data_IF_186822694504
#
_entry.id   IF_186822694504
#
_cell.length_a   1.000
_cell.length_b   1.000
_cell.length_c   1.000
_cell.angle_alpha   90.00
_cell.angle_beta   90.00
_cell.angle_gamma   90.00
#
_symmetry.space_group_name_H-M   'P 1'
#
loop_
_entity.id
_entity.type
_entity.pdbx_description
1 polymer ?
#
# COMPACT_ATOMS: atom_id res chain seq x y z
N UNK A 1 14.69 -6.31 -11.58
CA UNK A 1 13.27 -5.49 -10.97
C UNK A 1 12.05 -6.27 -10.65
N UNK A 2 11.66 -6.97 -9.85
CA UNK A 2 11.01 -8.00 -9.06
C UNK A 2 9.78 -7.62 -9.04
N UNK A 3 8.56 -7.33 -9.80
CA UNK A 3 7.18 -6.51 -9.50
C UNK A 3 7.23 -7.75 -8.37
N UNK A 4 6.35 -6.94 -7.34
CA UNK A 4 5.79 -8.12 -5.97
C UNK A 4 4.40 -8.81 -6.92
N UNK A 5 4.87 -9.89 -7.23
CA UNK A 5 3.49 -11.18 -7.56
C UNK A 5 3.13 -10.76 -6.58
N UNK A 6 2.39 -10.07 -6.07
CA UNK A 6 1.40 -9.93 -4.72
C UNK A 6 0.49 -11.45 -5.20
N UNK A 7 0.54 -12.32 -5.44
CA UNK A 7 0.16 -13.59 -5.66
C UNK A 7 -1.52 -13.87 -4.34
N UNK A 8 -2.26 -13.13 -5.09
CA UNK A 8 -3.91 -13.24 -4.02
C UNK A 8 -4.44 -14.74 -4.04
N UNK A 9 -3.22 -15.76 -3.56
CA UNK A 9 -3.69 -17.40 -3.42
C UNK A 9 -4.32 -17.17 -1.94
N UNK A 10 -5.40 -18.19 -2.13
CA UNK A 10 -5.69 -17.80 -0.82
C UNK A 10 -5.38 -18.80 0.94
N UNK A 11 -5.71 -17.66 1.70
CA UNK A 11 -4.50 -18.45 3.04
C UNK A 11 -5.25 -19.62 3.63
N UNK A 12 -4.56 -20.74 3.42
CA UNK A 12 -5.26 -22.16 3.49
C UNK A 12 -5.30 -22.25 4.77
N UNK A 13 -4.58 -21.79 5.76
CA UNK A 13 -4.39 -22.35 7.76
C UNK A 13 -5.38 -20.65 8.46
N UNK A 14 -6.03 -21.59 9.30
CA UNK A 14 -6.52 -20.41 10.62
C UNK A 14 -5.66 -19.37 10.94
N UNK A 15 -4.09 -20.07 11.18
CA UNK A 15 -3.31 -18.79 11.46
C UNK A 15 -2.90 -17.79 10.60
N UNK A 16 -2.75 -18.27 9.12
CA UNK A 16 -2.44 -17.27 8.03
C UNK A 16 -3.74 -16.07 7.75
N UNK A 17 -4.82 -16.60 8.01
CA UNK A 17 -5.82 -15.75 8.14
C UNK A 17 -6.05 -14.87 9.40
N UNK A 18 -6.00 -15.58 10.64
CA UNK A 18 -5.77 -14.51 11.35
C UNK A 18 -4.77 -13.40 11.20
N UNK A 19 -3.01 -13.96 10.33
CA UNK A 19 -2.65 -12.84 10.51
C UNK A 19 -3.03 -11.45 9.55
N UNK A 20 -3.57 -12.19 8.74
CA UNK A 20 -3.40 -11.14 7.35
C UNK A 20 -5.26 -10.22 8.21
N UNK A 21 -5.85 -10.76 8.73
CA UNK A 21 -6.97 -9.89 9.93
C UNK A 21 -6.11 -9.32 9.85
N UNK A 22 -4.74 -9.27 11.06
CA UNK A 22 -4.99 -8.29 11.30
C UNK A 22 -3.86 -7.39 10.79
N UNK A 23 -2.94 -7.81 10.05
CA UNK A 23 -2.41 -7.05 9.05
C UNK A 23 -3.26 -5.99 8.28
N UNK A 24 -5.04 -6.10 7.89
CA UNK A 24 -5.52 -5.87 7.39
C UNK A 24 -5.95 -4.45 8.61
N UNK A 25 -6.18 -4.60 9.05
CA UNK A 25 -6.64 -3.88 10.88
C UNK A 25 -5.52 -2.79 10.78
N UNK A 26 -4.66 -2.72 10.78
CA UNK A 26 -3.56 -1.96 11.38
C UNK A 26 -3.59 -0.93 9.97
N UNK A 27 -3.49 -1.64 8.83
CA UNK A 27 -3.03 -0.96 7.61
C UNK A 27 -4.04 -0.08 7.35
N UNK A 28 -5.18 -0.46 6.99
CA UNK A 28 -6.70 0.24 7.33
C UNK A 28 -6.54 1.24 8.43
N UNK A 29 -6.15 1.31 9.30
CA UNK A 29 -6.07 2.15 10.32
C UNK A 29 -5.27 3.21 10.07
N UNK A 30 -3.87 2.44 9.52
CA UNK A 30 -2.63 3.61 9.58
C UNK A 30 -3.13 4.72 8.46
N UNK A 31 -3.68 4.10 7.18
CA UNK A 31 -4.02 4.74 6.03
C UNK A 31 -4.88 5.65 6.46
N UNK A 32 -5.84 5.81 7.64
CA UNK A 32 -7.23 6.56 8.00
C UNK A 32 -6.68 7.74 8.87
N UNK A 33 -6.00 7.42 9.74
CA UNK A 33 -4.47 8.31 10.48
C UNK A 33 -3.60 8.80 9.68
N UNK A 34 -3.12 8.79 8.39
CA UNK A 34 -1.77 9.09 7.91
C UNK A 34 -2.59 9.80 6.62
N UNK A 35 -3.66 9.88 6.21
CA UNK A 35 -4.26 10.41 5.11
C UNK A 35 -4.79 11.81 5.91
N UNK A 36 -5.10 12.14 7.57
CA UNK A 36 -5.24 12.94 8.19
C UNK A 36 -4.08 14.00 8.24
N UNK A 37 -3.17 13.17 8.48
CA UNK A 37 -1.88 13.51 9.11
C UNK A 37 -1.25 13.80 8.05
N UNK A 38 -1.59 13.41 6.57
CA UNK A 38 -0.57 13.92 5.77
C UNK A 38 -0.89 15.15 4.82
N UNK A 39 -2.61 15.29 4.91
CA UNK A 39 -3.50 16.31 4.96
C UNK A 39 -2.94 17.43 5.64
N UNK A 40 -3.29 17.62 7.03
CA UNK A 40 -2.82 18.55 7.49
C UNK A 40 -1.30 19.17 7.89
N UNK A 41 -0.08 17.84 7.38
CA UNK A 41 0.95 18.44 7.53
C UNK A 41 1.44 18.89 6.35
N UNK A 42 0.70 19.06 5.21
CA UNK A 42 0.92 19.15 3.82
C UNK A 42 2.51 18.60 3.19
N UNK A 43 2.42 17.12 4.08
CA UNK A 43 3.41 16.48 3.08
C UNK A 43 3.22 15.41 1.93
N UNK A 44 3.58 15.12 0.79
CA UNK A 44 3.69 14.24 -0.51
C UNK A 44 4.10 12.99 0.41
N UNK A 45 4.53 12.71 1.27
CA UNK A 45 5.48 11.76 1.55
C UNK A 45 5.03 10.98 2.64
N UNK A 46 3.77 11.58 3.44
CA UNK A 46 3.00 10.94 4.63
C UNK A 46 1.61 10.42 3.35
N UNK A 47 0.65 11.46 2.22
CA UNK A 47 0.13 11.31 1.74
C UNK A 47 0.26 9.55 1.34
N UNK A 48 1.70 9.36 0.24
CA UNK A 48 1.72 8.23 -0.28
C UNK A 48 2.12 7.27 0.48
N UNK A 49 2.76 7.45 1.63
CA UNK A 49 2.98 6.35 3.06
C UNK A 49 1.21 5.85 3.10
N UNK A 50 0.47 6.99 3.73
CA UNK A 50 -0.76 6.41 3.36
C UNK A 50 -1.52 5.47 2.73
N UNK A 51 -1.11 5.76 0.97
CA UNK A 51 -1.77 4.99 0.31
C UNK A 51 -1.47 3.55 -0.37
N UNK A 52 -0.24 3.80 -0.02
CA UNK A 52 0.45 2.14 0.50
C UNK A 52 0.17 1.72 1.77
N UNK A 53 -0.42 1.81 2.39
CA UNK A 53 -1.04 1.11 3.73
C UNK A 53 -2.18 0.71 3.01
N UNK A 54 -2.76 2.24 2.70
CA UNK A 54 -4.72 1.38 1.48
C UNK A 54 -4.23 0.58 0.79
N UNK A 55 -3.37 0.32 -0.05
CA UNK A 55 -2.91 -0.83 -1.34
C UNK A 55 -2.88 -1.76 -0.72
N UNK A 56 -1.99 -1.71 0.44
CA UNK A 56 -1.52 -3.44 0.85
C UNK A 56 -2.80 -3.93 2.06
N UNK A 57 -3.64 -3.24 2.74
CA UNK A 57 -5.24 -3.34 3.06
C UNK A 57 -6.34 -4.00 2.29
N UNK A 58 -6.01 -3.24 0.98
CA UNK A 58 -6.31 -3.99 -0.06
C UNK A 58 -6.38 -5.47 -0.48
N UNK A 59 -5.00 -5.65 -0.80
CA UNK A 59 -4.61 -6.55 -0.93
C UNK A 59 -4.65 -8.09 -0.07
N UNK A 60 -4.67 -7.71 1.30
CA UNK A 60 -5.23 -8.47 2.48
C UNK A 60 -6.30 -8.75 3.04
N UNK A 61 -6.92 -7.57 2.16
CA UNK A 61 -8.60 -7.81 2.13
C UNK A 61 -9.74 -8.99 0.92
N UNK A 62 -8.73 -8.72 -0.40
CA UNK A 62 -8.82 -9.52 -1.44
C UNK A 62 -8.53 -11.33 -0.88
N UNK A 63 -7.05 -10.76 -0.24
CA UNK A 63 -6.83 -12.29 0.01
C UNK A 63 -7.66 -12.90 0.86
N UNK A 64 -7.95 -12.51 2.00
CA UNK A 64 -9.08 -12.77 2.98
C UNK A 64 -10.20 -13.65 2.37
N UNK A 65 -11.26 -12.45 1.30
CA UNK A 65 -12.11 -12.68 0.11
C UNK A 65 -12.32 -14.25 -0.34
N UNK A 66 -11.40 -14.51 -0.99
CA UNK A 66 -11.09 -15.16 -1.83
C UNK A 66 -10.99 -16.73 -1.05
N UNK A 67 -10.04 -16.42 0.27
CA UNK A 67 -10.91 -17.71 1.05
C UNK A 67 -11.86 -17.93 1.40
N UNK A 68 -12.61 -16.63 2.05
CA UNK A 68 -13.93 -16.82 2.58
C UNK A 68 -15.36 -16.80 1.57
N UNK A 69 -15.34 -16.51 0.42
CA UNK A 69 -16.48 -16.32 -0.32
C UNK A 69 -16.17 -16.48 -1.83
N UNK A 70 -15.14 -17.64 -1.82
CA UNK A 70 -14.97 -17.96 -3.03
C UNK A 70 -14.43 -16.91 -4.47
N UNK A 71 -14.20 -17.22 -5.63
CA UNK A 71 -14.00 -16.85 -6.11
C UNK A 71 -14.31 -15.70 -7.11
N UNK A 72 -15.21 -15.54 -7.20
CA UNK A 72 -16.44 -14.98 -8.23
C UNK A 72 -16.72 -13.76 -7.49
N UNK A 73 -17.18 -13.54 -5.91
CA UNK A 73 -17.45 -12.58 -5.29
C UNK A 73 -15.91 -12.01 -5.05
N UNK A 74 -14.34 -12.01 -5.27
CA UNK A 74 -13.57 -11.39 -4.82
C UNK A 74 -13.30 -10.45 -6.46
N UNK A 75 -13.68 -11.11 -7.75
CA UNK A 75 -13.88 -10.42 -9.12
C UNK A 75 -14.19 -8.87 -8.88
N UNK A 76 -15.60 -8.98 -8.90
CA UNK A 76 -16.40 -7.51 -8.39
C UNK A 76 -15.51 -6.86 -7.49
N UNK A 77 -15.50 -7.13 -6.61
CA UNK A 77 -14.77 -6.17 -5.16
C UNK A 77 -13.53 -5.91 -5.98
N UNK A 78 -12.64 -6.77 -6.85
CA UNK A 78 -10.98 -6.23 -7.24
C UNK A 78 -11.76 -5.05 -7.83
N UNK A 79 -12.76 -4.74 -8.83
CA UNK A 79 -12.86 -4.32 -10.27
C UNK A 79 -13.12 -2.70 -9.49
N UNK A 80 -13.34 -2.89 -8.31
CA UNK A 80 -14.37 -1.04 -7.80
C UNK A 80 -13.10 -1.20 -6.87
N UNK A 81 -12.48 -1.71 -6.12
CA UNK A 81 -11.24 -1.58 -5.36
C UNK A 81 -10.06 -0.98 -5.64
N UNK A 82 -9.92 -1.43 -7.32
CA UNK A 82 -8.67 -1.10 -7.92
C UNK A 82 -8.58 -0.21 -8.24
N UNK A 83 -10.17 0.39 -9.33
CA UNK A 83 -10.48 1.27 -9.63
C UNK A 83 -10.37 2.76 -8.64
N UNK A 84 -11.13 2.32 -7.64
CA UNK A 84 -10.89 3.91 -6.33
C UNK A 84 -9.19 3.90 -6.31
N UNK A 85 -8.58 3.24 -5.76
CA UNK A 85 -7.29 2.98 -5.78
C UNK A 85 -6.44 3.79 -7.03
N UNK A 86 -6.90 3.51 -8.11
CA UNK A 86 -6.29 4.25 -9.53
C UNK A 86 -6.84 5.91 -9.51
N UNK A 87 -7.39 6.11 -9.14
CA UNK A 87 -8.21 7.31 -8.27
C UNK A 87 -7.43 8.01 -7.51
N UNK A 88 -7.09 7.71 -6.85
CA UNK A 88 -6.54 7.88 -5.32
C UNK A 88 -5.20 8.17 -5.25
N UNK A 89 -4.70 7.10 -6.50
CA UNK A 89 -2.99 6.74 -6.43
C UNK A 89 -2.58 8.18 -7.87
N UNK A 90 -3.71 8.31 -8.57
CA UNK A 90 -3.08 9.25 -9.88
C UNK A 90 -3.66 10.67 -9.22
N UNK A 91 -4.64 11.14 -8.62
CA UNK A 91 -4.77 12.29 -7.22
C UNK A 91 -3.44 12.65 -6.51
N UNK A 92 -2.87 11.66 -5.62
CA UNK A 92 -1.59 11.87 -5.13
C UNK A 92 -0.76 12.60 -5.91
N UNK A 93 0.08 11.00 -7.39
CA UNK A 93 0.89 12.14 -8.16
C UNK A 93 0.35 13.13 -8.71
N UNK A 94 -0.72 13.56 -9.23
CA UNK A 94 -1.02 15.15 -9.22
C UNK A 94 -0.62 16.17 -8.57
N UNK A 95 -1.02 15.71 -7.28
CA UNK A 95 -0.69 16.34 -5.83
C UNK A 95 0.40 16.96 -5.52
N UNK A 96 1.59 16.16 -5.84
CA UNK A 96 3.00 16.21 -6.12
C UNK A 96 3.44 17.10 -7.01
N UNK A 97 2.89 16.83 -7.95
CA UNK A 97 3.27 17.88 -9.32
C UNK A 97 2.83 18.99 -9.04
N UNK A 98 1.81 19.13 -8.55
CA UNK A 98 0.89 20.60 -8.18
C UNK A 98 2.32 21.17 -7.59
N UNK A 99 2.46 20.66 -6.32
CA UNK A 99 3.63 21.57 -4.99
C UNK A 99 4.77 21.37 -5.43
N UNK A 100 5.32 20.56 -6.29
CA UNK A 100 6.25 20.82 -7.03
C UNK A 100 6.42 21.97 -7.73
N UNK A 101 5.56 22.47 -8.45
CA UNK A 101 5.56 23.83 -9.09
C UNK A 101 4.96 24.77 -7.94
N UNK A 102 3.84 25.08 -7.28
CA UNK A 102 3.48 25.76 -6.78
C UNK A 102 3.73 25.74 -4.89
N UNK A 103 4.73 24.98 -4.75
CA UNK A 103 5.32 25.13 -3.41
C UNK A 103 4.39 24.39 -2.49
N UNK A 104 4.98 23.29 -1.38
CA UNK A 104 4.48 23.17 -0.09
C UNK A 104 5.16 23.62 0.79
N UNK A 105 4.56 23.65 2.21
CA UNK A 105 5.39 23.91 3.49
C UNK A 105 5.33 22.76 4.39
N UNK A 106 6.05 21.26 4.45
CA UNK A 106 5.63 20.19 4.76
C UNK A 106 5.99 20.30 5.98
N UNK A 107 5.21 20.13 7.49
CA UNK A 107 5.27 19.66 8.54
C UNK A 107 6.26 18.65 9.14
N UNK A 108 7.65 19.27 8.96
CA UNK A 108 8.39 18.04 9.76
C UNK A 108 8.60 17.07 10.65
N UNK A 109 7.78 17.79 12.06
CA UNK A 109 7.45 17.02 13.16
C UNK A 109 6.34 16.00 13.15
N UNK A 110 5.42 16.52 12.08
CA UNK A 110 4.49 15.20 11.24
C UNK A 110 4.92 14.51 10.89
N UNK A 111 5.56 14.65 10.16
CA UNK A 111 6.43 13.48 9.23
C UNK A 111 7.25 12.46 9.87
N UNK A 112 7.73 12.51 10.83
CA UNK A 112 8.65 12.32 11.99
C UNK A 112 7.96 11.25 12.69
N UNK A 113 6.80 12.08 13.66
CA UNK A 113 5.87 11.48 14.46
C UNK A 113 4.91 10.22 14.05
N UNK A 114 4.56 10.29 12.27
CA UNK A 114 3.58 9.26 12.30
C UNK A 114 4.66 8.33 11.33
N UNK A 115 5.62 8.37 10.79
CA UNK A 115 6.44 7.70 10.03
C UNK A 115 7.23 6.41 10.93
N UNK A 116 7.16 7.21 12.07
CA UNK A 116 8.00 5.93 13.68
C UNK A 116 6.95 4.95 13.39
N UNK A 117 5.66 5.63 13.90
CA UNK A 117 4.47 4.87 14.16
C UNK A 117 4.20 3.60 12.80
N UNK A 118 3.88 4.11 11.41
CA UNK A 118 3.92 3.25 10.49
C UNK A 118 5.37 2.57 10.25
N UNK A 119 6.22 2.82 10.59
CA UNK A 119 7.50 1.90 10.75
C UNK A 119 7.16 0.88 11.20
N UNK A 120 6.42 1.62 13.19
CA UNK A 120 6.94 0.27 13.84
C UNK A 120 5.38 -0.67 13.61
N UNK A 121 4.46 -0.28 12.88
CA UNK A 121 3.15 -0.70 12.13
C UNK A 121 4.22 -1.95 11.27
N UNK A 122 4.65 -1.52 10.00
CA UNK A 122 5.37 -2.66 8.81
C UNK A 122 6.05 -3.26 9.81
N UNK A 123 7.27 -3.33 10.31
CA UNK A 123 7.55 -4.19 11.01
C UNK A 123 7.12 -5.23 11.85
N UNK A 124 6.05 -4.78 12.61
CA UNK A 124 5.14 -5.66 13.25
C UNK A 124 4.13 -6.22 12.54
N UNK A 125 3.70 -6.21 11.34
CA UNK A 125 3.39 -7.18 9.91
C UNK A 125 4.49 -7.86 9.50
N UNK A 126 5.19 -7.19 9.31
CA UNK A 126 6.60 -7.70 8.41
C UNK A 126 7.30 -8.99 9.35
N UNK A 127 7.22 -9.05 10.58
CA UNK A 127 7.59 -9.76 11.78
C UNK A 127 6.93 -11.03 11.82
N UNK A 128 5.40 -10.75 12.23
CA UNK A 128 4.32 -11.66 11.53
C UNK A 128 4.68 -12.21 10.37
N UNK A 129 4.21 -11.85 9.16
CA UNK A 129 4.54 -12.68 7.87
C UNK A 129 6.31 -13.30 8.01
N UNK A 130 7.35 -13.06 8.79
CA UNK A 130 8.32 -13.79 8.55
C UNK A 130 8.33 -15.05 9.13
N UNK A 131 7.42 -15.78 9.65
CA UNK A 131 7.55 -17.01 9.85
C UNK A 131 6.94 -17.98 8.69
N UNK A 132 6.73 -17.42 7.73
CA UNK A 132 5.81 -18.24 6.20
C UNK A 132 7.19 -17.57 5.15
N UNK A 133 7.91 -16.96 5.44
CA UNK A 133 8.85 -16.63 4.82
C UNK A 133 9.65 -17.75 3.85
N UNK A 134 9.76 -19.11 4.15
CA UNK A 134 10.27 -20.16 3.55
C UNK A 134 8.53 -21.36 3.06
N UNK A 135 7.56 -20.36 3.53
CA UNK A 135 6.42 -21.18 2.83
C UNK A 135 5.73 -20.69 1.42
N UNK A 136 3.98 -21.03 1.31
CA UNK A 136 3.67 -20.95 0.00
C UNK A 136 3.97 -19.45 -0.64
N UNK A 137 4.62 -19.70 -1.99
CA UNK A 137 4.99 -18.98 -2.60
C UNK A 137 4.68 -17.39 -2.43
N UNK A 138 3.38 -17.28 -2.77
CA UNK A 138 2.14 -16.40 -2.37
C UNK A 138 2.80 -15.58 -0.77
N UNK A 139 3.13 -16.11 -0.12
CA UNK A 139 3.32 -15.94 1.19
C UNK A 139 4.80 -15.27 1.41
N UNK A 140 5.90 -15.70 0.75
CA UNK A 140 6.94 -15.11 0.61
C UNK A 140 6.79 -14.26 -0.29
N UNK A 141 5.87 -13.77 -1.26
CA UNK A 141 5.84 -12.94 -1.74
C UNK A 141 5.30 -11.64 -0.93
N UNK A 142 4.69 -11.37 -0.40
CA UNK A 142 3.85 -10.96 0.69
C UNK A 142 4.85 -10.51 1.86
N UNK A 143 5.95 -11.13 2.16
CA UNK A 143 7.08 -10.94 2.98
C UNK A 143 8.34 -10.18 2.20
N UNK A 144 8.39 -10.51 1.31
CA UNK A 144 9.38 -9.23 0.18
C UNK A 144 8.98 -8.28 0.22
N UNK A 145 7.06 -7.84 0.00
CA UNK A 145 6.78 -6.85 -0.39
C UNK A 145 6.69 -5.61 0.68
N UNK A 146 6.39 -5.93 2.14
CA UNK A 146 6.20 -5.17 3.16
C UNK A 146 7.76 -5.17 3.65
N UNK A 147 9.05 -5.89 3.31
CA UNK A 147 9.96 -5.31 3.43
C UNK A 147 10.47 -4.37 2.34
N UNK A 148 9.74 -3.95 1.43
CA UNK A 148 9.82 -2.71 0.48
C UNK A 148 9.25 -1.61 1.49
N UNK A 149 7.83 -2.17 1.54
CA UNK A 149 7.32 -0.99 2.55
C UNK A 149 8.35 0.04 3.63
N UNK A 150 8.97 -1.31 4.41
CA UNK A 150 9.57 -0.91 5.76
C UNK A 150 10.86 0.01 5.06
N UNK A 151 11.27 -0.09 4.11
CA UNK A 151 12.41 0.81 3.35
C UNK A 151 12.28 2.01 2.78
N UNK A 152 10.44 1.73 2.53
CA UNK A 152 9.92 3.88 2.02
C UNK A 152 9.27 4.38 2.99
N UNK A 153 8.96 3.57 3.98
CA UNK A 153 9.16 3.89 5.40
C UNK A 153 10.14 4.89 5.92
N UNK A 154 11.28 4.15 5.98
CA UNK A 154 12.36 4.62 6.47
C UNK A 154 12.83 5.97 5.59
N UNK A 155 12.73 5.89 3.91
CA UNK A 155 12.66 7.34 3.34
C UNK A 155 11.82 8.28 3.86
N UNK A 156 10.74 7.93 3.98
CA UNK A 156 9.80 9.31 4.78
C UNK A 156 10.15 9.63 6.43
N UNK A 157 10.72 9.08 6.99
CA UNK A 157 11.48 8.85 8.00
C UNK A 157 13.02 9.72 7.91
N UNK A 158 13.38 9.36 7.02
CA UNK A 158 14.42 10.32 6.87
C UNK A 158 14.37 11.26 6.37
N UNK A 159 13.46 12.07 5.24
CA UNK A 159 13.19 13.27 4.88
C UNK A 159 12.61 14.02 5.68
N UNK A 160 11.85 13.69 6.74
CA UNK A 160 11.00 14.34 8.05
C UNK A 160 11.88 15.13 8.91
N UNK A 161 13.02 14.98 9.60
CA UNK A 161 14.42 15.33 10.29
C UNK A 161 15.36 16.56 9.69
N UNK A 162 15.11 16.06 7.80
CA UNK A 162 16.02 16.63 6.91
C UNK A 162 15.10 18.25 6.75
N UNK A 163 13.40 18.18 6.31
CA UNK A 163 12.86 18.91 6.36
C UNK A 163 12.81 19.99 7.96
N UNK A 164 12.56 19.48 8.40
CA UNK A 164 12.98 19.82 10.00
C UNK A 164 14.14 21.13 10.57
N UNK A 165 15.17 20.39 10.19
CA UNK A 165 16.67 21.30 10.06
C UNK A 165 16.54 22.43 9.06
N UNK A 166 16.14 22.14 8.03
CA UNK A 166 16.45 22.42 6.29
C UNK A 166 15.78 23.76 6.10
N UNK A 167 14.24 23.12 6.11
CA UNK A 167 13.27 23.76 5.50
C UNK A 167 13.14 23.36 4.38
N UNK A 168 14.08 22.01 3.92
CA UNK A 168 14.51 21.60 2.07
C UNK A 168 12.85 20.37 2.07
N UNK A 169 11.97 21.45 1.63
CA UNK A 169 10.66 20.60 1.02
C UNK A 169 10.64 20.01 -0.16
N UNK A 170 11.97 19.67 -0.95
CA UNK A 170 12.11 18.98 -2.02
C UNK A 170 12.72 17.68 -1.29
N UNK A 171 13.05 16.99 -0.30
CA UNK A 171 12.92 15.97 0.71
C UNK A 171 11.91 15.37 0.69
N UNK A 172 10.64 15.99 1.29
CA UNK A 172 9.40 15.20 1.08
C UNK A 172 8.53 15.15 -0.57
N UNK A 173 9.08 15.82 -1.39
CA UNK A 173 8.26 15.74 -2.59
C UNK A 173 8.71 14.32 -3.66
N UNK A 174 10.80 14.39 -3.56
CA UNK A 174 11.61 13.12 -3.97
C UNK A 174 11.15 11.88 -3.34
N UNK A 175 10.70 12.05 -2.18
CA UNK A 175 10.21 10.70 -1.61
C UNK A 175 9.03 10.22 -1.51
N UNK A 176 7.74 11.22 -1.77
CA UNK A 176 6.73 10.47 -2.09
C UNK A 176 6.54 10.35 -3.11
N UNK A 177 6.93 11.24 -4.62
CA UNK A 177 6.81 10.76 -5.96
C UNK A 177 7.52 9.25 -5.67
N UNK A 178 8.73 8.87 -5.36
CA UNK A 178 9.44 7.81 -5.05
C UNK A 178 8.25 6.58 -4.89
N UNK A 179 7.63 7.01 -3.78
CA UNK A 179 6.22 5.67 -2.93
C UNK A 179 5.40 5.50 -4.34
N UNK A 180 4.62 7.42 -4.46
CA UNK A 180 3.57 7.24 -5.37
C UNK A 180 3.57 6.29 -6.87
N UNK A 181 5.02 6.44 -7.04
CA UNK A 181 5.73 5.66 -8.27
C UNK A 181 4.62 4.38 -8.24
N UNK A 182 5.60 4.00 -6.79
CA UNK A 182 5.55 2.80 -6.07
C UNK A 182 4.36 1.85 -6.25
N UNK A 183 3.46 2.31 -5.74
CA UNK A 183 1.97 2.22 -5.58
C UNK A 183 1.62 2.46 -6.71
N UNK A 184 1.23 3.31 -7.80
CA UNK A 184 1.02 3.01 -8.94
C UNK A 184 1.05 2.14 -9.89
N UNK A 185 2.50 1.21 -9.71
CA UNK A 185 2.66 -0.29 -10.63
C UNK A 185 1.85 -0.93 -9.58
N UNK A 186 1.73 -1.19 -8.13
CA UNK A 186 0.85 -1.95 -7.36
C UNK A 186 -1.04 -2.00 -8.02
N UNK A 187 -1.03 -0.79 -7.77
CA UNK A 187 -2.32 -0.51 -7.98
C UNK A 187 -2.96 -1.09 -9.82
N UNK A 188 -1.91 -0.33 -10.59
CA UNK A 188 -2.19 -1.54 -12.14
C UNK A 188 -2.43 -2.64 -12.32
N UNK A 189 -1.54 -3.49 -11.05
CA UNK A 189 -1.32 -5.08 -11.25
C UNK A 189 -2.70 -5.09 -10.91
N UNK A 190 -3.05 -4.75 -9.49
CA UNK A 190 -4.46 -5.13 -9.00
C UNK A 190 -5.30 -4.92 -9.68
N UNK A 191 -5.45 -3.69 -10.72
CA UNK A 191 -6.65 -3.84 -11.50
C UNK A 191 -6.61 -4.43 -13.26
N UNK A 192 -5.18 -4.66 -13.49
CA UNK A 192 -4.87 -5.63 -14.78
C UNK A 192 -5.55 -6.97 -14.20
N UNK A 193 -5.23 -7.37 -13.26
CA UNK A 193 -5.60 -8.87 -12.68
C UNK A 193 -7.00 -8.78 -12.61
N UNK A 194 -7.72 -7.94 -11.95
CA UNK A 194 -9.08 -7.89 -12.06
C UNK A 194 -9.24 -8.17 -13.17
N UNK A 195 -9.40 -7.30 -14.49
CA UNK A 195 -9.70 -7.35 -15.80
C UNK A 195 -9.74 -8.65 -16.19
N UNK A 196 -8.43 -9.68 -16.73
CA UNK A 196 -8.42 -10.73 -16.97
C UNK A 196 -9.33 -11.74 -16.05
N UNK A 197 -9.57 -11.97 -15.17
CA UNK A 197 -10.25 -12.31 -14.21
C UNK A 197 -11.97 -12.49 -14.65
N UNK A 198 -12.14 -11.73 -15.12
CA UNK A 198 -13.40 -10.83 -15.97
C UNK A 198 -13.80 -11.76 -17.17
N UNK A 199 -12.39 -11.99 -18.04
CA UNK A 199 -12.81 -12.50 -19.35
C UNK A 199 -12.81 -13.40 -19.67
N UNK A 200 -12.33 -15.10 -18.28
CA UNK A 200 -12.67 -15.93 -18.41
C UNK A 200 -14.01 -16.73 -18.27
N UNK A 201 -14.58 -16.06 -17.43
CA UNK A 201 -15.99 -16.50 -16.94
C UNK A 201 -17.09 -16.58 -18.13
N UNK A 202 -16.92 -15.21 -18.77
CA UNK A 202 -17.50 -15.47 -19.92
C UNK A 202 -17.14 -16.38 -21.25
N UNK A 203 -16.06 -16.94 -21.37
CA UNK A 203 -16.18 -18.14 -22.41
C UNK A 203 -16.93 -19.71 -21.44
N UNK A 204 -16.80 -19.46 -20.32
CA UNK A 204 -17.92 -20.44 -19.88
C UNK A 204 -19.14 -20.90 -20.13
N UNK A 205 -20.06 -19.83 -20.33
CA UNK A 205 -21.12 -19.22 -20.46
C UNK A 205 -21.97 -19.54 -21.99
N UNK A 206 -20.73 -19.57 -23.12
CA UNK A 206 -20.94 -19.66 -24.39
C UNK A 206 -20.81 -21.49 -24.52
N UNK A 207 -20.43 -22.15 -23.70
CA UNK A 207 -20.54 -23.74 -24.00
C UNK A 207 -21.59 -24.60 -23.36
#
# INVERSE_FOLDING_TARGET
MTACECGHAPANTKEERKTLRVALVLNAAMFVVGMAAGLWAQSSGLMADALDMLTDATAYALGLMAVTRGMRFKQYSARWTGATLMLLSAGIVADVIRRFWFGSDPLGAAMVGFSIVSLCVNVTVLRMLAKYREGEVHMRASWICTRADVVANFGVLASGPMVLATGWRYADLVVGLAISIYVAKEVIEIWQRSRNSGESDTTLSEQ
#
